data_IF_162299345701
#
_entry.id   IF_162299345701
#
_cell.length_a   1.000
_cell.length_b   1.000
_cell.length_c   1.000
_cell.angle_alpha   90.00
_cell.angle_beta   90.00
_cell.angle_gamma   90.00
#
_symmetry.space_group_name_H-M   'P 1'
#
loop_
_entity.id
_entity.type
_entity.pdbx_description
1 polymer ?
#
# COMPACT_ATOMS: atom_id res chain seq x y z
N UNK A 1 -1.84 -17.22 20.67
CA UNK A 1 -2.07 -18.54 20.11
C UNK A 1 -2.91 -18.30 18.78
N UNK A 2 -3.30 -16.75 18.73
CA UNK A 2 -3.95 -16.57 17.33
C UNK A 2 -3.33 -16.58 16.63
N UNK A 3 -1.96 -15.68 16.42
CA UNK A 3 -1.06 -15.53 15.20
C UNK A 3 -0.60 -16.87 14.20
N UNK A 4 -0.35 -17.86 14.89
CA UNK A 4 -0.30 -19.20 14.38
C UNK A 4 -1.17 -19.54 13.34
N UNK A 5 -2.14 -19.40 14.04
CA UNK A 5 -3.44 -19.63 13.37
C UNK A 5 -3.96 -19.01 11.49
N UNK A 6 -3.67 -17.70 12.57
CA UNK A 6 -3.67 -16.26 10.84
C UNK A 6 -2.80 -16.88 10.23
N UNK A 7 -1.62 -17.09 10.42
CA UNK A 7 -0.43 -17.07 9.63
C UNK A 7 -0.36 -18.56 8.82
N UNK A 8 -0.65 -19.93 9.63
CA UNK A 8 -1.03 -20.96 8.66
C UNK A 8 -2.12 -20.30 8.10
N UNK A 9 -3.24 -20.14 8.03
CA UNK A 9 -4.31 -19.93 7.08
C UNK A 9 -3.76 -18.87 5.87
N UNK A 10 -2.83 -18.03 5.87
CA UNK A 10 -2.02 -17.67 4.79
C UNK A 10 -0.88 -18.55 3.84
N UNK A 11 -0.81 -19.00 4.61
CA UNK A 11 0.04 -20.44 3.70
C UNK A 11 -1.00 -21.62 2.96
N UNK A 12 -2.05 -21.66 3.50
CA UNK A 12 -3.13 -22.76 2.53
C UNK A 12 -3.81 -21.43 1.82
N UNK A 13 -3.97 -20.50 1.61
CA UNK A 13 -4.86 -19.63 1.05
C UNK A 13 -4.08 -19.54 -0.60
N UNK A 14 -4.98 -19.29 -1.29
CA UNK A 14 -4.51 -19.69 -2.88
C UNK A 14 -4.35 -18.02 -3.08
N UNK A 15 -3.17 -17.28 -2.75
CA UNK A 15 -3.15 -16.07 -3.23
C UNK A 15 -3.11 -15.73 -4.36
N UNK A 16 -2.70 -16.33 -5.35
CA UNK A 16 -2.37 -15.77 -6.85
C UNK A 16 -3.98 -15.41 -7.60
N UNK A 17 -4.97 -16.64 -7.07
CA UNK A 17 -6.48 -17.03 -7.29
C UNK A 17 -7.44 -16.02 -6.66
N UNK A 18 -6.86 -15.53 -5.46
CA UNK A 18 -7.78 -14.72 -4.95
C UNK A 18 -6.97 -13.20 -5.42
N UNK A 19 -6.18 -12.98 -5.89
CA UNK A 19 -5.14 -11.68 -5.99
C UNK A 19 -6.17 -11.54 -7.08
N UNK A 20 -6.08 -12.62 -8.08
CA UNK A 20 -6.92 -12.62 -9.76
C UNK A 20 -8.54 -12.25 -10.10
N UNK A 21 -8.74 -13.18 -8.70
CA UNK A 21 -10.40 -12.80 -8.81
C UNK A 21 -10.30 -11.40 -8.26
N UNK A 22 -9.89 -10.59 -7.34
CA UNK A 22 -10.39 -9.38 -6.80
C UNK A 22 -9.82 -7.92 -7.88
N UNK A 23 -8.80 -8.84 -8.34
CA UNK A 23 -8.87 -7.92 -10.02
C UNK A 23 -10.14 -7.52 -10.74
N UNK A 24 -10.54 -9.00 -11.27
CA UNK A 24 -11.45 -9.11 -12.06
C UNK A 24 -12.77 -8.53 -11.56
N UNK A 25 -12.96 -8.67 -10.18
CA UNK A 25 -14.25 -7.62 -9.71
C UNK A 25 -14.14 -6.76 -9.81
N UNK A 26 -12.53 -5.87 -9.22
CA UNK A 26 -12.32 -4.43 -8.74
C UNK A 26 -12.14 -3.82 -10.52
N UNK A 27 -12.20 -4.62 -11.50
CA UNK A 27 -12.24 -3.35 -12.80
C UNK A 27 -12.92 -3.52 -13.34
N UNK A 28 -14.56 -4.10 -12.80
CA UNK A 28 -15.47 -4.13 -13.37
C UNK A 28 -16.60 -3.16 -13.44
N UNK A 29 -17.00 -2.47 -14.87
CA UNK A 29 -18.17 -1.83 -14.21
C UNK A 29 -19.33 -2.76 -13.66
N UNK A 30 -20.29 -2.31 -12.66
CA UNK A 30 -21.28 -2.87 -12.10
C UNK A 30 -21.91 -2.22 -11.48
N UNK A 31 -21.79 -0.60 -11.86
CA UNK A 31 -22.50 0.77 -11.35
C UNK A 31 -22.80 0.49 -9.95
N UNK A 32 -24.66 -0.12 -9.52
CA UNK A 32 -24.38 -0.16 -8.20
C UNK A 32 -23.69 -0.85 -6.99
N UNK A 33 -23.11 -2.06 -7.33
CA UNK A 33 -22.77 -3.29 -6.71
C UNK A 33 -21.17 -2.28 -6.77
N UNK A 34 -20.51 -1.78 -7.70
CA UNK A 34 -19.44 -1.63 -7.07
C UNK A 34 -19.86 -0.34 -6.40
N UNK A 35 -20.65 0.70 -6.74
CA UNK A 35 -20.89 1.64 -5.25
C UNK A 35 -21.21 1.47 -3.74
N UNK A 36 -21.90 -0.37 -3.90
CA UNK A 36 -21.73 -0.53 -2.28
C UNK A 36 -20.34 -1.19 -2.15
N UNK A 37 -19.45 -1.77 -2.62
CA UNK A 37 -18.32 -2.36 -2.08
C UNK A 37 -17.21 -0.75 -2.01
N UNK A 38 -17.21 0.21 -2.65
CA UNK A 38 -16.97 0.98 -2.36
C UNK A 38 -17.60 1.51 -0.81
N UNK A 39 -18.91 2.17 -0.89
CA UNK A 39 -19.20 2.39 0.42
C UNK A 39 -18.76 1.73 1.41
N UNK A 40 -18.80 0.28 1.44
CA UNK A 40 -18.69 -0.67 2.63
C UNK A 40 -16.61 -0.31 2.89
N UNK A 41 -16.05 -0.08 1.65
CA UNK A 41 -14.71 0.03 2.09
C UNK A 41 -14.18 1.12 2.52
N UNK A 42 -15.07 2.00 2.22
CA UNK A 42 -14.77 3.99 3.45
C UNK A 42 -15.22 3.68 4.50
N UNK A 43 -16.50 2.76 4.96
CA UNK A 43 -16.90 2.66 6.03
C UNK A 43 -16.35 1.96 6.74
N UNK A 44 -15.19 0.90 6.61
CA UNK A 44 -14.31 -0.16 7.01
C UNK A 44 -13.41 0.62 7.28
N UNK A 45 -12.39 1.19 6.35
CA UNK A 45 -11.51 1.43 6.61
C UNK A 45 -11.13 3.08 6.84
N UNK A 46 -12.30 3.78 7.04
CA UNK A 46 -12.13 5.82 7.09
C UNK A 46 -11.71 5.99 6.50
N UNK A 47 -12.10 6.07 5.30
CA UNK A 47 -11.27 6.49 4.35
C UNK A 47 -11.43 7.74 4.40
N UNK A 48 -10.80 8.85 4.00
CA UNK A 48 -10.83 10.13 3.89
C UNK A 48 -11.52 10.64 2.97
N UNK A 49 -12.52 10.88 2.17
CA UNK A 49 -13.18 11.00 1.49
C UNK A 49 -13.07 12.46 0.92
N UNK A 50 -13.18 13.87 2.26
CA UNK A 50 -13.34 15.16 1.67
C UNK A 50 -11.91 15.64 1.01
N UNK A 51 -10.46 14.26 1.33
CA UNK A 51 -9.24 14.96 0.43
C UNK A 51 -9.05 14.44 -1.03
N UNK A 52 -10.42 13.43 -1.88
CA UNK A 52 -10.58 13.13 -2.93
C UNK A 52 -10.85 14.21 -3.72
N UNK A 53 -10.49 14.45 -5.26
CA UNK A 53 -10.60 15.27 -5.75
C UNK A 53 -12.32 15.49 -5.96
N UNK A 54 -12.67 14.11 -6.73
CA UNK A 54 -14.07 13.63 -6.24
C UNK A 54 -14.37 13.06 -5.06
N UNK A 55 -16.04 13.55 -4.82
CA UNK A 55 -16.14 13.00 -3.05
C UNK A 55 -17.03 12.63 -3.53
N UNK A 56 -17.59 12.47 -4.57
CA UNK A 56 -18.91 11.37 -4.33
C UNK A 56 -18.75 10.02 -4.93
N UNK A 57 -19.07 8.60 -4.13
CA UNK A 57 -18.58 7.60 -4.26
C UNK A 57 -18.97 7.08 -5.70
N UNK A 58 -20.21 7.24 -6.05
CA UNK A 58 -21.03 7.44 -7.00
C UNK A 58 -20.42 7.30 -8.28
N UNK A 59 -20.11 8.46 -8.25
CA UNK A 59 -18.87 9.02 -9.27
C UNK A 59 -18.04 7.90 -10.04
N UNK A 60 -17.65 6.97 -9.04
CA UNK A 60 -16.67 6.15 -9.56
C UNK A 60 -17.07 4.67 -10.22
N UNK A 61 -16.57 4.63 -11.64
CA UNK A 61 -16.94 3.49 -12.63
C UNK A 61 -16.72 2.28 -12.04
N UNK A 62 -15.49 2.04 -11.65
CA UNK A 62 -14.71 0.67 -11.24
C UNK A 62 -14.21 0.57 -9.31
N UNK A 63 -13.99 -0.06 -8.85
CA UNK A 63 -13.27 0.16 -7.50
C UNK A 63 -11.80 0.27 -7.56
N UNK A 64 -10.69 -0.34 -8.69
CA UNK A 64 -10.16 0.38 -9.14
C UNK A 64 -10.05 1.97 -9.05
N UNK A 65 -10.66 2.71 -10.07
CA UNK A 65 -10.69 3.99 -10.41
C UNK A 65 -10.86 4.69 -9.07
N UNK A 66 -11.61 4.49 -7.85
CA UNK A 66 -11.71 4.62 -6.19
C UNK A 66 -10.22 4.36 -5.71
N UNK A 67 -9.90 3.44 -6.14
CA UNK A 67 -8.92 2.91 -5.38
C UNK A 67 -7.31 3.58 -5.57
N UNK A 68 -7.58 4.35 -7.12
CA UNK A 68 -6.29 5.22 -7.47
C UNK A 68 -6.75 6.75 -7.75
N UNK A 69 -8.19 6.72 -6.52
CA UNK A 69 -8.19 8.17 -6.99
C UNK A 69 -7.52 9.29 -6.82
N UNK A 70 -7.76 10.41 -7.52
CA UNK A 70 -6.66 11.13 -7.28
C UNK A 70 -7.13 12.57 -5.79
N UNK A 71 -6.25 13.23 -5.44
CA UNK A 71 -6.76 14.00 -4.46
C UNK A 71 -7.07 15.15 -4.76
N UNK A 72 -7.37 16.25 -3.65
CA UNK A 72 -7.45 17.66 -4.01
C UNK A 72 -6.26 18.42 -4.41
N UNK A 73 -5.78 19.46 -5.40
CA UNK A 73 -5.09 20.08 -5.73
C UNK A 73 -4.80 20.85 -4.19
N UNK A 74 -3.64 20.76 -3.55
CA UNK A 74 -3.29 21.44 -2.46
C UNK A 74 -3.35 20.42 -0.96
N UNK A 75 -4.22 19.17 -1.34
CA UNK A 75 -4.15 18.31 0.16
C UNK A 75 -2.56 17.59 0.38
N UNK A 76 -1.84 18.01 -0.52
CA UNK A 76 -0.46 17.85 -0.13
C UNK A 76 0.40 19.03 0.00
N UNK A 77 0.93 19.92 0.03
CA UNK A 77 1.86 20.62 -0.14
C UNK A 77 3.00 20.11 0.00
N UNK A 78 4.41 20.29 -0.56
CA UNK A 78 5.38 19.81 -0.89
C UNK A 78 6.38 20.53 -0.05
N UNK A 79 7.09 20.18 1.48
CA UNK A 79 7.71 20.89 2.21
C UNK A 79 9.03 21.24 1.28
N UNK A 80 9.69 22.09 1.98
CA UNK A 80 11.30 22.78 1.13
C UNK A 80 12.51 21.75 1.84
N UNK A 81 12.49 20.87 1.69
CA UNK A 81 13.85 19.63 2.17
C UNK A 81 14.40 19.11 1.27
N UNK A 82 15.41 18.33 1.45
CA UNK A 82 16.43 17.36 0.64
C UNK A 82 15.33 16.50 0.44
N UNK A 83 14.51 15.53 1.10
CA UNK A 83 13.88 14.22 1.27
C UNK A 83 12.25 14.83 1.69
N UNK A 84 11.44 14.14 0.84
CA UNK A 84 10.47 14.20 1.15
C UNK A 84 9.63 12.72 1.13
N UNK A 85 8.23 12.97 2.19
CA UNK A 85 7.29 11.15 2.21
C UNK A 85 7.16 11.21 0.58
N UNK A 86 7.03 9.78 0.17
CA UNK A 86 6.47 9.63 -1.36
C UNK A 86 5.22 9.44 -1.16
N UNK A 87 4.72 8.58 -0.15
CA UNK A 87 3.54 8.31 -0.16
C UNK A 87 2.86 8.38 1.18
N UNK A 88 1.33 8.57 1.39
CA UNK A 88 0.76 8.29 2.42
C UNK A 88 0.78 7.31 2.94
N UNK A 89 1.40 7.26 4.11
CA UNK A 89 1.63 5.55 5.20
C UNK A 89 2.70 5.80 6.48
N UNK A 90 2.33 4.79 6.64
CA UNK A 90 3.71 4.62 8.07
C UNK A 90 5.07 4.54 7.55
N UNK A 91 6.07 4.83 7.94
CA UNK A 91 7.09 4.05 7.88
C UNK A 91 7.30 2.45 9.23
N UNK A 92 7.42 1.43 8.26
CA UNK A 92 7.78 0.71 9.56
C UNK A 92 8.51 0.62 9.94
N UNK A 93 9.91 0.55 8.90
CA UNK A 93 11.16 0.93 9.28
C UNK A 93 12.17 1.40 8.89
N UNK A 94 13.31 2.26 9.19
CA UNK A 94 14.26 3.24 8.66
C UNK A 94 15.80 2.83 9.38
N UNK A 95 16.73 3.14 8.66
CA UNK A 95 17.94 3.41 9.18
C UNK A 95 18.72 3.04 8.19
N UNK A 96 20.49 3.26 8.90
CA UNK A 96 21.46 2.60 7.64
C UNK A 96 21.43 1.53 7.56
N UNK A 97 21.95 1.44 6.10
CA UNK A 97 22.21 0.22 5.46
C UNK A 97 23.64 -0.67 6.09
N UNK A 98 23.80 -1.39 6.79
CA UNK A 98 25.15 -1.66 7.16
C UNK A 98 25.23 -3.25 6.52
N UNK A 99 26.65 -3.38 5.77
CA UNK A 99 26.69 -4.70 5.28
C UNK A 99 25.76 -5.57 4.34
N UNK A 100 25.03 -4.23 3.26
CA UNK A 100 24.18 -4.84 2.13
C UNK A 100 23.54 -5.64 2.67
N UNK A 101 22.57 -5.22 4.08
CA UNK A 101 21.35 -5.96 4.86
C UNK A 101 20.41 -4.66 4.89
N UNK A 102 19.08 -5.00 5.01
CA UNK A 102 17.78 -3.89 5.42
C UNK A 102 17.34 -5.16 6.34
N UNK A 103 17.14 -4.11 7.47
CA UNK A 103 16.33 -4.59 8.40
C UNK A 103 15.23 -5.23 8.07
N UNK A 104 14.34 -6.42 8.35
CA UNK A 104 13.08 -6.51 8.16
C UNK A 104 12.20 -7.29 8.98
N UNK A 105 11.88 -6.49 9.81
CA UNK A 105 11.23 -6.89 11.28
C UNK A 105 11.73 -7.72 12.32
N UNK A 106 11.78 -7.74 13.49
CA UNK A 106 12.21 -8.51 14.96
C UNK A 106 12.68 -9.76 14.69
N UNK A 107 14.51 -9.08 13.83
CA UNK A 107 15.39 -10.44 13.79
C UNK A 107 15.48 -10.78 12.58
N UNK A 108 14.66 -11.02 11.63
CA UNK A 108 14.72 -11.24 10.25
C UNK A 108 15.51 -9.63 9.34
N UNK A 109 16.77 -10.39 8.92
CA UNK A 109 17.52 -9.49 7.93
C UNK A 109 17.40 -10.25 6.57
N UNK A 110 17.50 -8.99 5.88
CA UNK A 110 17.51 -9.28 3.94
C UNK A 110 18.35 -8.62 3.41
N UNK A 111 18.79 -9.73 2.94
CA UNK A 111 20.23 -8.61 2.23
C UNK A 111 19.79 -7.71 0.53
N UNK A 112 20.87 -6.61 0.58
CA UNK A 112 20.27 -5.85 -0.25
C UNK A 112 20.51 -6.78 -1.92
N UNK A 113 20.93 -7.65 -2.69
CA UNK A 113 21.36 -8.52 -3.34
C UNK A 113 20.17 -9.01 -3.65
N UNK A 114 18.73 -9.73 -3.24
CA UNK A 114 17.94 -9.66 -3.45
C UNK A 114 16.55 -9.07 -3.70
N UNK A 115 16.87 -7.64 -3.82
CA UNK A 115 16.06 -6.32 -3.54
C UNK A 115 17.01 -5.13 -4.88
N UNK A 116 17.95 -5.35 -5.07
CA UNK A 116 18.60 -4.08 -6.09
C UNK A 116 19.43 -4.64 -6.73
N UNK A 117 20.09 -4.74 -7.44
CA UNK A 117 21.33 -4.24 -8.03
C UNK A 117 22.48 -4.03 -7.06
N UNK A 118 24.00 -5.11 -6.95
CA UNK A 118 24.75 -5.03 -6.24
C UNK A 118 25.42 -3.55 -6.18
N UNK A 119 24.68 -2.38 -5.62
CA UNK A 119 25.39 -0.90 -5.44
C UNK A 119 26.42 -0.94 -4.49
N UNK A 120 27.41 -1.29 -4.79
CA UNK A 120 29.13 -1.47 -3.88
C UNK A 120 29.34 0.14 -3.90
N UNK A 121 28.48 1.14 -3.44
CA UNK A 121 29.17 2.17 -2.83
C UNK A 121 28.00 3.36 -1.86
N UNK A 122 28.81 3.59 -0.93
CA UNK A 122 28.28 4.60 -0.23
C UNK A 122 27.23 4.33 0.67
N UNK A 123 27.20 5.06 2.16
CA UNK A 123 26.29 4.58 3.60
C UNK A 123 24.62 4.99 2.46
N UNK A 124 24.18 3.99 2.52
CA UNK A 124 22.84 3.80 1.89
C UNK A 124 21.93 4.21 3.15
N UNK A 125 20.86 5.17 3.22
CA UNK A 125 19.81 4.86 4.36
C UNK A 125 18.66 4.83 3.30
N UNK A 126 17.59 4.15 4.06
CA UNK A 126 16.71 3.52 3.73
C UNK A 126 15.65 4.03 4.63
N UNK A 127 14.17 3.88 4.27
CA UNK A 127 12.75 3.35 4.93
C UNK A 127 11.79 2.61 4.06
N UNK A 128 11.45 2.11 4.83
CA UNK A 128 10.08 1.00 4.33
C UNK A 128 8.67 1.52 4.58
N UNK A 129 7.85 1.46 3.81
CA UNK A 129 6.44 2.02 4.22
C UNK A 129 5.62 0.97 3.97
N UNK A 130 4.70 0.95 4.94
CA UNK A 130 3.39 0.36 4.97
C UNK A 130 2.32 1.19 4.95
#
# INVERSE_FOLDING_TARGET
MSDRFSVLSQYLLPKQALTAFAGFVASRERGWVTTEIIRWFVGKYQVNMSEAANSDIASYRTFNDFFTRALKTGARLLAQAELICPVDGAISQFGVIEHDQIFQAKGHHLSLIHISEPTRLLSISYAVFC
#
